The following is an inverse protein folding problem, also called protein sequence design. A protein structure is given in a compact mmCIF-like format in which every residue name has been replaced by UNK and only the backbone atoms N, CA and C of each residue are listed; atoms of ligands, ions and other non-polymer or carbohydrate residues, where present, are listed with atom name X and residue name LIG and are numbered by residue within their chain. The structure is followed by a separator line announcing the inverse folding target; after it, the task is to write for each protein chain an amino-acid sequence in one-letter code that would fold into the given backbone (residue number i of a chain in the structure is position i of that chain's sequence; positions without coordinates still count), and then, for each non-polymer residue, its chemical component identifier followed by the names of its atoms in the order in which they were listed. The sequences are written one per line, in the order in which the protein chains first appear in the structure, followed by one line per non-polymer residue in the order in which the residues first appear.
data_IF_895495827740
#
_entry.id   IF_895495827740
#
_cell.length_a   1.000
_cell.length_b   1.000
_cell.length_c   1.000
_cell.angle_alpha   90.00
_cell.angle_beta   90.00
_cell.angle_gamma   90.00
#
_symmetry.space_group_name_H-M   'P 1'
#
loop_
_entity.id
_entity.type
_entity.pdbx_description
1 polymer ?
#
# COMPACT_ATOMS: atom_id res chain seq x y z
N UNK A 1 -19.29 -43.45 31.88
CA UNK A 1 -18.38 -44.19 30.98
C UNK A 1 -19.50 -43.97 29.39
N UNK A 2 -18.61 -42.95 28.91
CA UNK A 2 -18.76 -43.42 26.84
C UNK A 2 -17.75 -42.29 26.33
N UNK A 3 -16.57 -42.89 25.77
CA UNK A 3 -15.36 -41.87 25.65
C UNK A 3 -15.69 -41.13 24.64
N UNK A 4 -15.01 -40.13 24.00
CA UNK A 4 -13.81 -39.33 23.51
C UNK A 4 -14.13 -39.99 22.00
N UNK A 5 -15.22 -39.53 20.82
CA UNK A 5 -14.21 -39.45 19.77
C UNK A 5 -14.07 -38.28 18.47
N UNK A 6 -12.64 -37.70 18.61
CA UNK A 6 -12.31 -36.10 18.33
C UNK A 6 -12.57 -36.47 16.03
N UNK A 7 -13.57 -35.92 16.10
CA UNK A 7 -13.45 -35.69 14.85
C UNK A 7 -12.13 -34.64 14.29
N UNK A 8 -11.52 -35.46 13.88
CA UNK A 8 -10.01 -34.54 13.59
C UNK A 8 -10.47 -34.03 12.30
N UNK A 9 -10.66 -32.73 12.26
CA UNK A 9 -10.38 -31.72 10.94
C UNK A 9 -9.25 -31.71 10.33
N UNK A 10 -8.80 -32.59 9.49
CA UNK A 10 -7.34 -32.78 8.65
C UNK A 10 -7.65 -31.29 7.68
N UNK A 11 -7.06 -30.28 8.16
CA UNK A 11 -6.67 -28.89 7.17
C UNK A 11 -5.69 -29.50 6.44
N UNK A 12 -6.21 -29.99 5.37
CA UNK A 12 -5.20 -30.32 4.29
C UNK A 12 -4.48 -28.93 3.45
N UNK A 13 -3.48 -29.11 3.44
CA UNK A 13 -2.82 -27.46 2.76
C UNK A 13 -3.30 -27.51 1.47
N UNK A 14 -3.74 -26.25 0.97
CA UNK A 14 -4.10 -25.91 -0.24
C UNK A 14 -3.16 -26.03 -1.66
N UNK A 15 -3.10 -26.75 -2.13
CA UNK A 15 -2.06 -26.97 -3.36
C UNK A 15 -2.14 -26.04 -4.03
N UNK A 16 -0.75 -25.11 -3.80
CA UNK A 16 0.05 -24.04 -4.52
C UNK A 16 -0.66 -24.07 -6.39
N UNK A 17 -1.57 -23.87 -6.45
CA UNK A 17 -1.26 -23.31 -8.45
C UNK A 17 -0.44 -22.78 -8.66
N UNK A 18 0.40 -23.14 -9.51
CA UNK A 18 2.09 -22.64 -10.12
C UNK A 18 1.55 -21.90 -11.09
N UNK A 19 1.27 -20.61 -11.61
CA UNK A 19 1.32 -20.20 -13.08
C UNK A 19 2.30 -19.87 -13.69
N UNK A 20 2.31 -20.43 -14.71
CA UNK A 20 3.24 -19.76 -15.72
C UNK A 20 4.14 -18.38 -15.71
N UNK A 21 5.37 -17.78 -16.03
CA UNK A 21 6.30 -16.50 -16.22
C UNK A 21 4.87 -16.00 -17.09
N UNK A 22 4.30 -16.54 -18.37
CA UNK A 22 4.14 -15.51 -19.33
C UNK A 22 2.55 -15.23 -19.21
N UNK A 23 1.57 -16.20 -18.06
CA UNK A 23 0.36 -16.17 -17.44
C UNK A 23 -0.09 -14.77 -16.49
N UNK A 24 1.32 -14.45 -15.76
CA UNK A 24 1.76 -14.01 -14.63
C UNK A 24 1.65 -12.46 -15.21
N UNK A 25 2.99 -11.95 -16.35
CA UNK A 25 3.16 -11.07 -17.26
C UNK A 25 1.81 -10.91 -17.82
N UNK A 26 0.96 -11.67 -18.28
CA UNK A 26 -0.59 -11.54 -19.21
C UNK A 26 -1.29 -10.18 -17.66
N UNK A 27 -1.46 -11.10 -16.73
CA UNK A 27 -2.47 -11.26 -15.73
C UNK A 27 -1.97 -9.78 -14.97
N UNK A 28 -0.65 -9.18 -15.32
CA UNK A 28 -0.01 -7.99 -14.34
C UNK A 28 -0.38 -6.89 -15.63
N UNK A 29 -0.30 -7.23 -17.04
CA UNK A 29 -0.84 -6.04 -18.03
C UNK A 29 -2.07 -6.04 -18.01
N UNK A 30 -2.87 -6.22 -17.96
CA UNK A 30 -4.15 -6.73 -17.43
C UNK A 30 -4.68 -5.31 -16.49
N UNK A 31 -3.74 -6.07 -15.25
CA UNK A 31 -4.24 -5.27 -13.76
C UNK A 31 -3.86 -3.66 -14.32
N UNK A 32 -2.83 -3.24 -15.11
CA UNK A 32 -2.14 -1.91 -15.74
C UNK A 32 -3.51 -1.04 -16.72
N UNK A 33 -3.88 -2.12 -16.82
CA UNK A 33 -5.32 -1.67 -18.15
C UNK A 33 -6.41 -1.22 -17.18
N UNK A 34 -6.84 -2.20 -16.76
CA UNK A 34 -8.35 -2.59 -16.13
C UNK A 34 -8.31 -2.40 -14.79
N UNK A 35 -7.07 -2.12 -13.77
CA UNK A 35 -7.00 -2.22 -12.48
C UNK A 35 -7.41 -3.28 -11.88
N UNK A 36 -6.85 -4.48 -10.81
CA UNK A 36 -6.65 -5.64 -9.92
C UNK A 36 -7.84 -6.15 -9.63
N UNK A 37 -9.13 -5.22 -9.34
CA UNK A 37 -10.75 -6.11 -9.08
C UNK A 37 -11.14 -6.30 -10.15
N UNK A 38 -11.40 -5.68 -11.50
CA UNK A 38 -10.91 -5.96 -12.87
C UNK A 38 -10.61 -7.01 -13.49
N UNK A 39 -9.56 -7.37 -13.15
CA UNK A 39 -8.22 -8.43 -13.70
C UNK A 39 -8.57 -9.79 -13.08
N UNK A 40 -8.90 -9.16 -11.59
CA UNK A 40 -9.33 -10.78 -10.98
C UNK A 40 -10.11 -11.38 -11.39
N UNK A 41 -11.24 -10.75 -11.48
CA UNK A 41 -12.58 -11.47 -11.56
C UNK A 41 -12.49 -11.78 -13.65
N UNK A 42 -12.01 -11.18 -14.34
CA UNK A 42 -11.82 -11.87 -15.74
C UNK A 42 -10.91 -12.98 -15.86
N UNK A 43 -10.11 -12.95 -14.72
CA UNK A 43 -8.88 -13.97 -15.05
C UNK A 43 -9.37 -15.07 -14.07
N UNK A 44 -10.02 -15.04 -13.16
CA UNK A 44 -10.40 -16.10 -12.33
C UNK A 44 -9.82 -16.19 -11.18
N UNK A 45 -8.87 -15.10 -10.68
CA UNK A 45 -7.42 -15.15 -9.48
C UNK A 45 -8.19 -14.46 -8.48
N UNK A 46 -7.73 -15.23 -7.28
CA UNK A 46 -7.84 -14.11 -6.06
C UNK A 46 -7.39 -12.76 -6.25
N UNK A 47 -7.57 -11.52 -5.82
CA UNK A 47 -7.13 -10.00 -5.89
C UNK A 47 -5.68 -10.06 -5.26
N UNK A 48 -5.56 -10.94 -3.74
CA UNK A 48 -4.29 -10.80 -2.89
C UNK A 48 -3.54 -11.58 -3.87
N UNK A 49 -3.41 -12.25 -4.85
CA UNK A 49 -2.71 -12.62 -5.86
C UNK A 49 -2.38 -11.72 -6.79
N UNK A 50 -2.69 -10.99 -7.03
CA UNK A 50 -2.50 -10.11 -8.32
C UNK A 50 -1.38 -9.12 -7.51
N UNK A 51 -1.48 -8.73 -6.10
CA UNK A 51 -1.22 -7.65 -5.42
C UNK A 51 -0.25 -8.39 -5.50
N UNK A 52 0.20 -9.52 -4.74
CA UNK A 52 1.38 -10.09 -4.61
C UNK A 52 2.19 -10.22 -5.68
N UNK A 53 1.78 -10.60 -6.64
CA UNK A 53 2.37 -10.22 -8.18
C UNK A 53 3.48 -9.20 -8.34
N UNK A 54 2.24 -8.19 -8.17
CA UNK A 54 2.70 -6.96 -8.98
C UNK A 54 3.70 -6.26 -7.98
N UNK A 55 3.88 -6.95 -6.38
CA UNK A 55 4.27 -6.25 -5.06
C UNK A 55 6.13 -7.18 -5.45
N UNK A 56 6.18 -8.38 -6.42
CA UNK A 56 6.96 -9.38 -6.73
C UNK A 56 8.00 -8.21 -7.93
N UNK A 57 7.05 -7.96 -8.68
CA UNK A 57 7.36 -7.85 -10.02
C UNK A 57 8.19 -6.19 -9.75
N UNK A 58 7.60 -5.26 -8.98
CA UNK A 58 8.50 -4.33 -8.70
C UNK A 58 9.59 -4.39 -7.88
N UNK A 59 9.92 -5.74 -7.39
CA UNK A 59 10.95 -5.63 -6.62
C UNK A 59 11.92 -6.55 -7.65
N UNK A 60 11.40 -7.36 -8.24
CA UNK A 60 12.81 -8.31 -9.27
C UNK A 60 13.00 -6.89 -10.41
N UNK A 61 11.82 -6.17 -10.69
CA UNK A 61 12.46 -5.19 -12.05
C UNK A 61 13.49 -3.93 -11.33
N UNK A 62 13.55 -3.72 -10.45
CA UNK A 62 14.39 -2.91 -9.67
C UNK A 62 15.72 -3.67 -8.83
N UNK A 63 17.53 -2.85 -9.81
CA UNK A 63 18.50 -2.94 -8.95
C UNK A 63 18.46 -2.67 -7.53
N UNK A 64 18.79 -3.18 -6.34
CA UNK A 64 18.55 -3.34 -4.81
C UNK A 64 19.12 -1.73 -4.63
N UNK A 65 20.17 -1.25 -5.15
CA UNK A 65 20.36 0.10 -5.36
C UNK A 65 19.68 1.10 -5.53
N UNK A 66 18.82 0.86 -6.86
CA UNK A 66 17.39 1.99 -7.26
C UNK A 66 16.59 1.54 -6.19
N UNK A 67 16.37 0.75 -5.53
CA UNK A 67 15.63 0.48 -4.24
C UNK A 67 15.78 1.16 -2.96
N UNK A 68 17.50 1.37 -2.98
CA UNK A 68 17.70 2.37 -1.76
C UNK A 68 17.53 3.73 -1.96
N UNK A 69 17.95 4.17 -2.92
CA UNK A 69 17.64 5.28 -3.62
C UNK A 69 16.22 6.06 -3.03
N UNK A 70 15.41 5.04 -4.06
CA UNK A 70 13.81 5.68 -3.87
C UNK A 70 13.43 5.46 -2.12
N UNK A 71 14.13 4.84 -1.29
CA UNK A 71 13.65 4.64 -0.53
C UNK A 71 14.00 6.08 0.76
N UNK A 72 15.54 6.37 0.37
CA UNK A 72 16.30 7.59 0.50
C UNK A 72 15.51 8.75 0.20
N UNK A 73 14.68 8.69 -0.98
CA UNK A 73 14.48 10.12 -1.68
C UNK A 73 12.80 9.95 -0.61
N UNK A 74 11.97 9.12 -0.75
CA UNK A 74 11.05 9.15 -0.08
C UNK A 74 10.77 9.05 1.38
N UNK A 75 12.13 9.11 2.40
CA UNK A 75 12.27 9.57 3.68
C UNK A 75 13.29 10.96 3.54
N UNK A 76 13.85 11.72 2.48
CA UNK A 76 13.51 12.98 2.42
C UNK A 76 12.07 13.90 2.67
N UNK A 77 11.72 13.15 1.41
CA UNK A 77 10.48 14.05 0.90
C UNK A 77 9.16 13.98 2.37
N UNK A 78 9.89 12.90 3.08
CA UNK A 78 8.50 12.78 4.42
C UNK A 78 8.87 14.02 4.69
N UNK A 79 10.06 13.99 5.40
CA UNK A 79 10.93 15.01 6.22
C UNK A 79 10.39 16.24 6.06
N UNK A 80 10.68 16.46 4.82
CA UNK A 80 10.34 17.84 4.15
C UNK A 80 9.03 18.23 4.39
N UNK A 81 7.74 17.55 3.98
CA UNK A 81 6.33 17.67 3.84
C UNK A 81 6.39 17.87 5.58
N UNK A 82 6.89 17.05 6.41
CA UNK A 82 6.36 18.02 7.98
C UNK A 82 6.69 18.66 8.18
N UNK A 83 8.47 18.95 7.83
CA UNK A 83 8.72 20.69 8.24
C UNK A 83 7.72 21.72 7.71
N UNK A 84 7.18 21.56 6.05
CA UNK A 84 6.56 22.22 5.45
C UNK A 84 5.00 22.84 6.50
N UNK A 85 4.33 20.97 6.80
CA UNK A 85 3.03 21.09 7.57
C UNK A 85 3.19 21.50 9.01
N UNK A 86 4.28 21.86 9.78
CA UNK A 86 5.02 22.87 10.88
C UNK A 86 4.85 24.07 10.52
N UNK A 87 5.69 24.49 9.70
CA UNK A 87 5.45 25.94 8.95
C UNK A 87 4.14 26.30 8.85
N UNK A 88 3.58 25.54 8.25
CA UNK A 88 2.04 26.18 7.80
C UNK A 88 1.38 26.61 8.69
N UNK A 89 1.16 25.51 9.95
CA UNK A 89 0.48 25.33 10.92
C UNK A 89 1.65 26.73 11.81
N UNK A 90 2.53 26.95 12.36
CA UNK A 90 2.73 28.33 13.18
C UNK A 90 2.43 29.56 11.97
N UNK A 91 2.50 29.67 10.94
CA UNK A 91 2.32 30.90 9.99
C UNK A 91 0.11 31.17 10.48
N UNK A 92 -0.36 29.92 10.63
CA UNK A 92 -2.11 29.70 10.98
C UNK A 92 -1.81 30.16 12.41
N UNK A 93 -1.64 29.90 13.33
CA UNK A 93 -1.59 30.48 14.08
C UNK A 93 -1.04 31.59 14.71
N UNK A 94 -0.12 31.95 14.26
CA UNK A 94 0.09 33.67 14.03
C UNK A 94 -0.47 34.83 13.78
N UNK A 95 -0.81 34.02 12.03
CA UNK A 95 -2.43 34.90 11.53
C UNK A 95 -3.45 34.71 12.57
N UNK A 96 -4.00 33.60 13.29
CA UNK A 96 -4.74 33.42 14.05
C UNK A 96 -4.88 34.56 15.68
N UNK A 97 -3.64 34.61 16.17
CA UNK A 97 -3.06 35.60 16.74
C UNK A 97 -3.30 37.10 16.67
N UNK A 98 -2.91 37.44 15.24
CA UNK A 98 -3.06 38.54 15.56
C UNK A 98 -4.52 39.24 14.61
N UNK A 99 -5.23 38.06 14.28
CA UNK A 99 -6.37 38.91 13.93
C UNK A 99 -7.44 38.33 15.47
N UNK A 100 -7.35 37.78 16.09
CA UNK A 100 -7.50 37.97 17.96
C UNK A 100 -7.13 39.70 18.57
N UNK A 101 -6.13 39.92 18.31
CA UNK A 101 -5.79 41.46 18.43
C UNK A 101 -6.60 41.89 17.88
N UNK A 102 -6.30 42.55 16.66
CA UNK A 102 -7.01 43.44 15.82
C UNK A 102 -8.67 43.09 16.33
N UNK A 103 -9.34 42.34 16.82
CA UNK A 103 -10.18 42.23 17.23
C UNK A 103 -10.51 42.55 18.45
N UNK A 104 -9.71 42.52 19.47
CA UNK A 104 -10.16 43.44 20.67
C UNK A 104 -9.23 44.36 20.99
N UNK A 105 -9.17 45.06 19.82
CA UNK A 105 -8.75 46.60 19.81
C UNK A 105 -9.68 47.73 19.21
N UNK A 106 -10.84 46.98 18.90
CA UNK A 106 -11.48 47.95 18.33
C UNK A 106 -12.58 47.77 19.80
N UNK A 107 -13.02 49.14 19.74
CA UNK A 107 -14.10 49.58 20.96
C UNK A 107 -15.42 49.35 20.70
#
# INVERSE_FOLDING_TARGET
MKNNDQTVTTTAKPKRNKYTSQFKEQALERVKQDGVPKAAKELGIAQAMLYNWQAKSRQTGQPLEEQKLQQAEIARLTRENTRLEEEVAFLKKAAAYFDKVRHDSVP
#
